data_IF_246101997995
#
_entry.id   IF_246101997995
#
_cell.length_a   1.000
_cell.length_b   1.000
_cell.length_c   1.000
_cell.angle_alpha   90.00
_cell.angle_beta   90.00
_cell.angle_gamma   90.00
#
_symmetry.space_group_name_H-M   'P 1'
#
loop_
_entity.id
_entity.type
_entity.pdbx_description
1 polymer ?
#
# COMPACT_ATOMS: atom_id res chain seq x y z
N UNK A 1 15.62 5.30 17.06
CA UNK A 1 15.62 3.82 17.14
C UNK A 1 16.43 2.87 17.50
N UNK A 2 17.46 2.67 17.03
CA UNK A 2 18.00 1.73 17.25
C UNK A 2 18.89 1.59 18.93
N UNK A 3 19.17 2.57 19.11
CA UNK A 3 19.80 3.01 20.70
C UNK A 3 18.53 2.52 21.57
N UNK A 4 17.03 2.59 21.63
CA UNK A 4 15.74 1.94 22.50
C UNK A 4 15.88 0.62 21.95
N UNK A 5 15.83 -0.20 20.89
CA UNK A 5 16.29 -1.46 20.88
C UNK A 5 17.00 -2.08 21.50
N UNK A 6 18.50 -1.74 21.36
CA UNK A 6 19.85 -1.95 22.24
C UNK A 6 18.88 -2.20 23.48
N UNK A 7 18.45 -1.05 23.84
CA UNK A 7 17.95 -0.64 25.61
C UNK A 7 17.25 -1.59 26.09
N UNK A 8 15.96 -2.20 24.89
CA UNK A 8 15.21 -3.18 25.54
C UNK A 8 16.06 -4.53 24.93
N UNK A 9 16.71 -5.48 24.23
CA UNK A 9 17.39 -6.06 24.08
C UNK A 9 18.27 -6.41 25.64
N UNK A 10 19.00 -4.98 26.38
CA UNK A 10 19.78 -5.71 27.82
C UNK A 10 18.96 -6.17 28.62
N UNK A 11 17.56 -4.72 28.78
CA UNK A 11 16.73 -5.03 30.05
C UNK A 11 16.01 -6.51 30.06
N UNK A 12 16.02 -6.98 29.00
CA UNK A 12 15.34 -8.62 28.85
C UNK A 12 16.18 -9.80 28.66
N UNK A 13 17.70 -9.36 28.50
CA UNK A 13 18.51 -10.47 29.05
C UNK A 13 19.04 -11.18 27.71
N UNK A 14 18.11 -10.68 26.58
CA UNK A 14 18.61 -11.25 24.89
C UNK A 14 20.10 -10.98 24.43
N UNK A 15 21.06 -10.26 25.12
CA UNK A 15 21.94 -9.62 24.48
C UNK A 15 23.20 -10.40 23.72
N UNK A 16 22.66 -12.03 23.95
CA UNK A 16 23.88 -12.75 23.69
C UNK A 16 22.96 -13.90 22.31
N UNK A 17 22.01 -13.38 22.27
CA UNK A 17 20.88 -14.11 21.33
C UNK A 17 20.34 -12.67 19.76
N UNK A 18 20.45 -11.56 20.64
CA UNK A 18 20.14 -10.05 19.44
C UNK A 18 20.94 -9.05 19.53
N UNK A 19 21.63 -9.25 18.53
CA UNK A 19 22.55 -7.91 17.59
C UNK A 19 22.00 -7.13 17.22
N UNK A 20 21.96 -5.65 17.52
CA UNK A 20 21.54 -4.25 16.98
C UNK A 20 22.48 -4.02 16.43
N UNK A 21 22.58 -3.73 14.95
CA UNK A 21 23.41 -3.13 14.11
C UNK A 21 22.37 -1.68 13.51
N UNK A 22 23.32 -0.34 14.29
CA UNK A 22 22.77 0.83 13.66
C UNK A 22 23.23 1.23 12.29
N UNK A 23 22.18 1.33 11.10
CA UNK A 23 22.52 1.94 9.98
C UNK A 23 21.58 1.24 8.98
N UNK A 24 21.86 1.75 7.58
CA UNK A 24 20.65 1.40 6.85
C UNK A 24 21.41 0.09 6.04
N UNK A 25 20.56 -0.55 5.74
CA UNK A 25 20.59 -1.87 5.30
C UNK A 25 21.44 -2.07 4.17
N UNK A 26 21.51 -0.74 3.27
CA UNK A 26 22.89 -0.71 1.93
C UNK A 26 23.87 -0.50 2.28
N UNK A 27 24.14 -0.19 3.92
CA UNK A 27 25.63 0.72 4.56
C UNK A 27 26.06 0.09 5.04
N UNK A 28 25.39 -1.03 5.80
CA UNK A 28 26.30 -1.84 6.88
C UNK A 28 26.77 -3.01 6.01
N UNK A 29 27.47 -4.34 7.10
CA UNK A 29 27.61 -5.44 6.91
C UNK A 29 27.74 -6.51 7.76
N UNK A 30 27.16 -7.44 7.32
CA UNK A 30 27.12 -8.55 8.39
C UNK A 30 28.12 -9.52 8.63
N UNK A 31 28.68 -10.04 9.42
CA UNK A 31 29.33 -11.01 9.57
C UNK A 31 29.31 -12.55 9.00
N UNK A 32 28.02 -12.79 8.69
CA UNK A 32 27.28 -13.67 8.08
C UNK A 32 26.30 -14.20 7.44
N UNK A 33 25.85 -14.79 6.48
CA UNK A 33 24.53 -15.33 5.68
C UNK A 33 23.46 -15.27 6.67
N UNK A 34 22.76 -15.50 6.61
CA UNK A 34 21.24 -15.71 7.48
C UNK A 34 20.53 -16.52 6.89
N UNK A 35 19.43 -17.28 7.54
CA UNK A 35 18.49 -18.47 7.25
C UNK A 35 17.36 -17.74 7.23
N UNK A 36 16.76 -16.37 7.25
CA UNK A 36 15.62 -15.99 7.64
C UNK A 36 15.59 -14.46 7.53
N UNK A 37 15.18 -13.40 6.32
CA UNK A 37 14.79 -12.08 6.61
C UNK A 37 13.43 -12.00 6.71
N UNK A 38 13.35 -11.09 7.97
CA UNK A 38 11.92 -10.52 8.58
C UNK A 38 11.98 -9.25 8.59
N UNK A 39 10.69 -8.71 8.17
CA UNK A 39 10.63 -7.11 8.30
C UNK A 39 8.89 -7.14 8.55
N UNK A 40 8.82 -5.68 8.53
CA UNK A 40 7.40 -5.31 7.84
C UNK A 40 7.61 -3.96 7.01
N UNK A 41 7.63 -4.31 6.03
CA UNK A 41 7.93 -3.29 4.64
C UNK A 41 7.00 -2.55 4.07
N UNK A 42 5.57 -3.40 4.52
CA UNK A 42 3.84 -2.66 3.86
C UNK A 42 4.17 -0.93 3.53
N UNK A 43 3.81 -0.34 2.85
CA UNK A 43 3.00 0.65 3.54
C UNK A 43 1.77 0.81 2.65
N UNK A 44 0.86 2.17 2.48
CA UNK A 44 -0.12 2.24 1.97
C UNK A 44 -0.25 1.49 0.11
N UNK A 45 -1.38 0.90 0.08
CA UNK A 45 -1.15 0.06 -1.55
C UNK A 45 0.05 -0.78 -1.42
N UNK A 46 0.06 -1.74 -0.51
CA UNK A 46 1.69 -2.29 -0.10
C UNK A 46 2.89 -1.44 -0.35
N UNK A 47 3.17 -0.96 -1.29
CA UNK A 47 4.31 -0.05 -2.14
C UNK A 47 4.65 1.12 -1.53
N UNK A 48 4.23 2.09 -0.93
CA UNK A 48 3.90 2.84 -0.23
C UNK A 48 5.00 2.90 0.38
N UNK A 49 5.86 4.37 0.51
CA UNK A 49 7.34 4.49 1.74
C UNK A 49 8.81 3.73 0.97
N UNK A 50 8.70 3.00 0.25
CA UNK A 50 9.55 1.94 -0.87
C UNK A 50 10.31 1.29 0.17
N UNK A 51 10.10 1.12 1.04
CA UNK A 51 10.52 -0.09 2.22
C UNK A 51 10.54 -1.33 1.75
N UNK A 52 9.91 -1.91 0.86
CA UNK A 52 9.74 -3.18 -0.01
C UNK A 52 11.77 -3.42 -0.88
N UNK A 53 12.04 -2.12 -1.32
CA UNK A 53 13.40 -2.10 -1.79
C UNK A 53 14.30 -2.64 -1.42
N UNK A 54 14.67 -1.76 0.46
CA UNK A 54 15.45 -2.00 0.98
C UNK A 54 15.25 -3.52 1.51
N UNK A 55 14.37 -4.21 1.33
CA UNK A 55 13.90 -5.47 2.39
C UNK A 55 14.11 -6.92 1.43
N UNK A 56 13.87 -6.38 -0.40
CA UNK A 56 14.68 -7.18 -1.11
C UNK A 56 16.00 -6.88 -1.38
N UNK A 57 16.67 -5.78 -0.88
CA UNK A 57 18.30 -5.45 -1.01
C UNK A 57 18.89 -6.49 -0.01
N UNK A 58 18.06 -6.87 1.24
CA UNK A 58 18.80 -7.43 2.60
C UNK A 58 19.26 -9.21 1.75
N UNK A 59 18.32 -9.48 0.80
CA UNK A 59 18.78 -10.80 0.09
C UNK A 59 20.31 -11.02 -0.02
N UNK A 60 20.81 -10.20 0.15
CA UNK A 60 22.25 -10.58 -0.11
C UNK A 60 23.26 -10.90 1.11
N UNK A 61 22.12 -11.19 1.32
CA UNK A 61 22.82 -11.74 3.31
C UNK A 61 22.31 -13.35 2.89
N UNK A 62 21.06 -13.27 2.76
CA UNK A 62 19.82 -14.24 2.42
C UNK A 62 20.74 -16.11 1.76
N UNK A 63 20.85 -17.05 2.41
CA UNK A 63 21.38 -18.42 2.23
C UNK A 63 20.67 -18.84 0.61
N UNK A 64 20.92 -19.48 0.16
CA UNK A 64 20.36 -19.51 -1.53
C UNK A 64 18.93 -21.05 -0.36
N UNK A 65 18.78 -21.33 0.76
CA UNK A 65 17.64 -22.35 1.34
C UNK A 65 17.00 -21.24 2.39
N UNK A 66 17.18 -20.04 2.30
CA UNK A 66 16.64 -19.49 3.06
C UNK A 66 15.05 -18.89 2.73
N UNK A 67 14.76 -18.33 3.38
CA UNK A 67 13.42 -17.58 3.46
C UNK A 67 13.04 -16.07 3.97
N UNK A 68 12.03 -15.86 3.85
CA UNK A 68 11.63 -14.39 3.89
C UNK A 68 10.22 -14.32 4.63
N UNK A 69 10.04 -13.64 5.82
CA UNK A 69 8.90 -13.53 6.09
C UNK A 69 8.32 -11.65 6.23
N UNK A 70 7.63 -11.10 5.39
CA UNK A 70 6.19 -11.74 4.48
C UNK A 70 7.33 -12.62 3.63
N UNK A 71 6.70 -13.43 2.98
CA UNK A 71 7.40 -14.37 1.85
C UNK A 71 6.70 -13.94 0.25
N UNK A 72 5.66 -13.47 0.41
CA UNK A 72 5.03 -12.67 -0.49
C UNK A 72 3.53 -11.85 -0.03
N UNK A 73 3.50 -10.28 -0.96
CA UNK A 73 2.51 -9.46 -1.14
C UNK A 73 1.57 -9.43 -2.07
N UNK A 74 0.10 -9.48 -1.98
CA UNK A 74 -0.90 -9.37 -2.79
C UNK A 74 -1.29 -8.06 -3.12
N UNK A 75 -1.55 -7.46 -4.03
CA UNK A 75 -2.22 -6.07 -3.93
C UNK A 75 -3.50 -6.58 -4.38
N UNK A 76 -4.91 -6.71 -4.32
CA UNK A 76 -5.99 -5.98 -4.78
C UNK A 76 -6.31 -5.02 -5.24
N UNK A 77 -7.26 -4.93 -6.09
CA UNK A 77 -7.43 -4.08 -7.51
C UNK A 77 -9.04 -4.50 -7.83
N UNK A 78 -9.91 -3.17 -6.99
CA UNK A 78 -11.20 -3.58 -7.38
C UNK A 78 -12.27 -2.24 -7.91
N UNK A 79 -12.96 -2.08 -8.77
CA UNK A 79 -14.00 -0.84 -9.07
C UNK A 79 -14.62 -0.78 -8.41
N UNK A 80 -15.17 1.01 -8.00
CA UNK A 80 -16.02 0.83 -6.46
C UNK A 80 -17.00 2.17 -6.90
N UNK A 81 -18.34 2.57 -6.43
CA UNK A 81 -19.20 3.40 -7.15
C UNK A 81 -19.17 4.06 -5.47
N UNK A 82 -19.10 5.37 -5.54
CA UNK A 82 -19.47 6.29 -4.07
C UNK A 82 -19.51 7.24 -4.91
N UNK A 83 -20.52 7.71 -5.01
CA UNK A 83 -21.16 9.44 -5.33
C UNK A 83 -21.11 10.11 -4.40
N UNK A 84 -20.99 10.05 -2.99
CA UNK A 84 -20.74 10.76 -1.54
C UNK A 84 -19.18 11.17 -1.75
N UNK A 85 -18.32 10.16 -2.09
CA UNK A 85 -17.04 10.41 -1.98
C UNK A 85 -16.52 11.45 -3.28
N UNK A 86 -16.72 11.45 -4.22
CA UNK A 86 -17.03 11.73 -5.47
C UNK A 86 -17.35 13.39 -5.04
N UNK A 87 -18.13 13.54 -4.98
CA UNK A 87 -18.96 15.03 -4.80
C UNK A 87 -18.13 15.70 -3.34
N UNK A 88 -17.96 14.60 -2.64
CA UNK A 88 -16.78 15.39 -1.52
C UNK A 88 -15.64 16.26 -1.71
N UNK A 89 -14.77 15.53 -3.16
CA UNK A 89 -13.65 15.76 -3.83
C UNK A 89 -14.04 16.67 -4.73
N UNK A 90 -15.15 17.24 -5.44
CA UNK A 90 -16.09 17.93 -6.27
C UNK A 90 -16.37 19.19 -5.21
N UNK A 91 -16.86 19.06 -4.45
CA UNK A 91 -16.75 20.29 -3.29
C UNK A 91 -15.92 21.36 -2.62
N UNK A 92 -14.64 20.23 -2.13
CA UNK A 92 -13.90 20.94 -2.02
C UNK A 92 -13.20 22.13 -3.01
N UNK A 93 -13.12 21.32 -4.69
CA UNK A 93 -12.69 21.90 -5.75
C UNK A 93 -13.44 23.38 -5.78
N UNK A 94 -14.78 23.40 -5.45
CA UNK A 94 -15.98 24.20 -5.90
C UNK A 94 -15.47 25.78 -4.79
N UNK A 95 -14.86 25.37 -4.01
CA UNK A 95 -14.65 26.92 -3.18
C UNK A 95 -13.85 27.64 -4.24
N UNK A 96 -12.70 27.12 -5.19
CA UNK A 96 -12.54 28.39 -6.13
C UNK A 96 -13.22 28.80 -7.25
N UNK A 97 -14.62 28.34 -7.59
CA UNK A 97 -15.39 28.24 -8.23
C UNK A 97 -16.38 30.10 -7.85
N UNK A 98 -15.50 30.45 -7.27
CA UNK A 98 -15.80 32.19 -6.50
C UNK A 98 -15.39 33.25 -7.38
N UNK A 99 -16.36 33.96 -8.00
CA UNK A 99 -16.33 35.04 -8.70
C UNK A 99 -15.86 36.70 -8.04
N UNK A 100 -16.11 36.66 -6.60
CA UNK A 100 -15.55 37.67 -5.61
C UNK A 100 -15.59 36.83 -4.28
N UNK A 101 -14.46 36.06 -4.30
CA UNK A 101 -13.73 35.97 -2.90
C UNK A 101 -12.55 37.12 -2.09
N UNK A 102 -13.62 37.58 -0.85
CA UNK A 102 -13.30 38.76 -0.36
C UNK A 102 -12.80 39.85 -1.93
N UNK A 103 -13.97 40.02 -2.63
CA UNK A 103 -13.16 40.74 -3.67
C UNK A 103 -12.19 40.08 -4.81
N UNK A 104 -11.80 39.10 -5.00
CA UNK A 104 -11.16 38.82 -5.81
C UNK A 104 -11.62 37.33 -6.37
N UNK A 105 -11.76 37.24 -7.82
CA UNK A 105 -12.12 36.50 -8.65
C UNK A 105 -10.88 35.01 -8.24
N UNK A 106 -11.34 33.99 -8.07
CA UNK A 106 -10.93 33.02 -7.76
C UNK A 106 -10.93 31.72 -9.24
N UNK A 107 -12.07 31.52 -9.57
CA UNK A 107 -12.96 30.73 -10.79
C UNK A 107 -11.42 30.28 -11.87
N UNK A 108 -10.05 30.90 -11.98
CA UNK A 108 -9.01 30.45 -12.90
C UNK A 108 -8.60 29.47 -12.34
N UNK A 109 -8.59 29.31 -10.83
CA UNK A 109 -7.73 27.97 -10.36
C UNK A 109 -8.75 26.80 -10.48
N UNK A 110 -9.84 27.18 -10.68
CA UNK A 110 -10.74 25.74 -10.90
C UNK A 110 -10.22 24.46 -10.87
N UNK A 111 -10.10 24.68 -12.44
CA UNK A 111 -9.45 23.29 -13.19
C UNK A 111 -8.31 22.73 -12.42
N UNK A 112 -7.34 23.14 -12.05
CA UNK A 112 -5.74 22.92 -10.82
C UNK A 112 -6.15 22.67 -9.96
N UNK A 113 -7.35 23.35 -8.97
CA UNK A 113 -7.76 22.45 -7.52
C UNK A 113 -8.46 21.34 -8.01
N UNK A 114 -9.19 20.93 -9.24
CA UNK A 114 -10.25 19.89 -9.38
C UNK A 114 -9.03 18.79 -9.62
N UNK A 115 -7.72 19.16 -10.35
CA UNK A 115 -6.83 18.23 -10.83
C UNK A 115 -6.16 17.89 -9.52
N UNK A 116 -5.83 18.78 -8.95
CA UNK A 116 -4.92 18.73 -7.44
C UNK A 116 -5.88 17.83 -6.37
N UNK A 117 -7.40 17.75 -5.79
CA UNK A 117 -8.04 17.10 -5.14
C UNK A 117 -8.17 15.37 -5.78
N UNK A 118 -8.24 15.36 -6.78
CA UNK A 118 -8.56 13.80 -7.81
C UNK A 118 -7.42 13.36 -7.74
N UNK A 119 -6.13 13.97 -7.25
CA UNK A 119 -4.76 13.42 -7.71
C UNK A 119 -4.46 12.54 -6.30
N UNK A 120 -4.98 12.96 -5.02
CA UNK A 120 -5.05 12.49 -3.71
C UNK A 120 -5.55 10.88 -3.54
N UNK A 121 -4.83 10.19 -3.26
CA UNK A 121 -5.33 8.94 -2.62
C UNK A 121 -6.09 9.31 -1.46
N UNK A 122 -7.32 8.48 -1.36
CA UNK A 122 -7.85 8.36 -0.02
C UNK A 122 -7.76 7.53 0.95
N UNK A 123 -7.40 7.74 1.73
CA UNK A 123 -6.86 6.49 2.97
C UNK A 123 -7.53 6.69 3.85
N UNK A 124 -9.02 5.80 3.66
CA UNK A 124 -9.86 5.05 4.54
C UNK A 124 -10.45 3.74 4.59
N UNK A 125 -11.71 3.79 5.76
CA UNK A 125 -12.28 2.07 5.12
C UNK A 125 -14.03 2.38 4.93
N UNK A 126 -13.84 1.48 3.67
CA UNK A 126 -15.72 1.50 3.32
C UNK A 126 -16.31 -0.23 3.10
N UNK A 127 -17.28 0.15 3.13
CA UNK A 127 -18.31 -0.96 3.25
C UNK A 127 -17.82 -1.89 1.12
N UNK A 128 -17.39 -2.73 2.00
CA UNK A 128 -17.22 -4.26 0.42
C UNK A 128 -18.12 -4.38 -0.62
N UNK A 129 -19.67 -3.68 -0.14
CA UNK A 129 -20.92 -3.61 -0.96
C UNK A 129 -20.68 -2.71 -2.59
N UNK A 130 -20.09 -1.37 -1.71
CA UNK A 130 -19.41 -0.22 -3.29
C UNK A 130 -18.86 -1.08 -3.93
N UNK A 131 -18.00 -2.13 -3.86
CA UNK A 131 -17.33 -3.17 -5.31
C UNK A 131 -18.23 -3.18 -6.24
N UNK A 132 -18.49 -2.75 -7.70
CA UNK A 132 -18.53 -3.16 -8.82
C UNK A 132 -18.28 -4.54 -9.10
N UNK A 133 -17.17 -4.96 -8.62
CA UNK A 133 -16.44 -6.63 -9.34
C UNK A 133 -16.07 -7.41 -8.46
N UNK A 134 -15.57 -8.49 -8.55
CA UNK A 134 -14.11 -8.98 -7.77
C UNK A 134 -13.27 -8.25 -8.07
N UNK A 135 -12.01 -8.22 -7.28
CA UNK A 135 -10.75 -8.25 -7.48
C UNK A 135 -9.98 -8.52 -8.27
N UNK A 136 -8.90 -8.00 -8.66
CA UNK A 136 -8.00 -8.36 -9.26
C UNK A 136 -6.93 -8.06 -8.53
N UNK A 137 -6.06 -9.14 -8.79
CA UNK A 137 -4.68 -9.71 -8.03
C UNK A 137 -3.68 -9.55 -8.22
N UNK A 138 -2.48 -8.50 -8.16
CA UNK A 138 -1.38 -8.73 -8.74
C UNK A 138 -0.29 -9.13 -7.27
N UNK A 139 0.71 -10.11 -7.53
CA UNK A 139 1.09 -10.64 -6.73
C UNK A 139 2.81 -10.29 -7.14
N UNK A 140 3.27 -10.24 -5.86
CA UNK A 140 4.96 -10.08 -5.66
C UNK A 140 5.23 -11.06 -4.76
N UNK A 141 6.41 -12.26 -5.43
CA UNK A 141 6.99 -13.18 -4.44
C UNK A 141 8.40 -12.30 -3.92
N UNK A 142 8.93 -12.30 -2.37
CA UNK A 142 9.54 -11.47 -2.68
C UNK A 142 11.14 -12.38 -1.80
N UNK A 143 11.03 -13.37 -2.54
CA UNK A 143 12.25 -14.17 -2.52
C UNK A 143 12.61 -14.21 -3.81
N UNK A 144 11.33 -14.14 -5.24
CA UNK A 144 12.00 -14.35 -6.17
C UNK A 144 12.54 -12.66 -6.90
N UNK A 145 11.43 -12.01 -6.29
CA UNK A 145 11.59 -10.47 -7.12
C UNK A 145 13.02 -9.33 -6.71
N UNK A 146 13.64 -8.89 -7.69
CA UNK A 146 14.46 -8.12 -7.70
C UNK A 146 14.30 -6.48 -6.94
N UNK A 147 14.98 -5.61 -6.21
CA UNK A 147 14.61 -4.21 -6.13
C UNK A 147 14.28 -3.33 -7.23
N UNK A 148 14.67 -3.61 -8.69
CA UNK A 148 14.65 -3.31 -9.92
C UNK A 148 13.06 -3.46 -10.38
N UNK A 149 12.83 -4.25 -10.08
CA UNK A 149 10.64 -4.68 -10.39
C UNK A 149 10.07 -3.93 -9.58
N UNK A 150 10.34 -3.07 -8.50
CA UNK A 150 9.81 -2.50 -8.10
C UNK A 150 9.50 -0.95 -8.15
N UNK A 151 10.18 -0.67 -9.56
CA UNK A 151 10.64 0.58 -9.76
C UNK A 151 9.68 0.85 -10.86
N UNK A 152 8.78 0.24 -11.30
CA UNK A 152 7.74 0.16 -12.86
C UNK A 152 7.08 -1.08 -12.47
N UNK A 153 5.85 -0.40 -11.30
CA UNK A 153 4.85 -2.24 -11.28
C UNK A 153 4.16 -1.48 -12.66
N UNK A 154 3.68 -2.78 -13.56
CA UNK A 154 2.55 -2.52 -14.56
C UNK A 154 1.16 -3.84 -13.85
N UNK A 155 0.20 -3.47 -13.66
CA UNK A 155 -0.84 -4.60 -13.12
C UNK A 155 -2.20 -4.06 -14.44
N UNK A 156 -1.85 -4.76 -15.49
CA UNK A 156 -3.08 -4.93 -16.20
C UNK A 156 -4.17 -5.77 -15.77
N UNK A 157 -5.50 -4.83 -15.38
CA UNK A 157 -6.74 -5.52 -15.15
C UNK A 157 -8.01 -5.48 -15.98
N UNK A 158 -8.78 -6.60 -15.78
CA UNK A 158 -10.32 -6.60 -16.54
C UNK A 158 -10.95 -6.80 -15.68
N UNK A 159 -11.56 -5.92 -15.53
CA UNK A 159 -13.16 -6.46 -14.63
C UNK A 159 -14.55 -6.80 -15.33
N UNK A 160 -14.82 -7.78 -14.33
CA UNK A 160 -16.20 -8.27 -14.95
C UNK A 160 -17.52 -7.72 -14.04
N UNK A 161 -18.04 -6.78 -14.40
CA UNK A 161 -18.93 -5.94 -13.37
C UNK A 161 -20.23 -7.04 -12.89
N UNK A 162 -20.42 -6.90 -11.97
CA UNK A 162 -21.39 -7.62 -10.98
C UNK A 162 -22.72 -6.74 -11.11
N UNK A 163 -22.78 -5.31 -11.22
CA UNK A 163 -23.45 -4.53 -11.07
C UNK A 163 -23.29 -3.39 -12.08
N UNK A 164 -24.61 -2.76 -13.00
CA UNK A 164 -24.35 -1.88 -13.72
C UNK A 164 -24.56 -0.75 -12.33
N UNK A 165 -23.76 0.28 -13.27
CA UNK A 165 -23.65 1.68 -12.41
C UNK A 165 -22.17 2.79 -12.83
N UNK A 166 -22.29 4.00 -12.08
CA UNK A 166 -20.88 4.96 -12.34
C UNK A 166 -20.10 3.94 -11.85
N UNK A 167 -18.71 3.82 -12.04
CA UNK A 167 -17.35 3.21 -11.82
C UNK A 167 -16.95 5.09 -11.57
N UNK A 168 -16.55 5.26 -10.46
CA UNK A 168 -15.93 6.09 -9.64
C UNK A 168 -14.53 6.29 -9.38
N UNK A 169 -14.22 4.99 -9.30
CA UNK A 169 -12.51 4.93 -8.89
C UNK A 169 -12.37 3.47 -8.76
N UNK A 170 -10.81 3.15 -8.18
CA UNK A 170 -10.10 1.63 -7.79
C UNK A 170 -9.77 2.42 -6.38
N UNK A 171 -10.09 1.13 -5.75
CA UNK A 171 -10.01 0.59 -4.14
C UNK A 171 -9.11 -0.50 -4.13
N UNK A 172 -8.36 -0.11 -3.44
CA UNK A 172 -6.73 -1.45 -3.21
C UNK A 172 -6.57 -1.79 -1.83
N UNK A 173 -6.46 -2.81 -1.59
CA UNK A 173 -6.08 -3.28 -0.57
C UNK A 173 -4.93 -4.61 -0.60
N UNK A 174 -4.19 -4.46 0.35
CA UNK A 174 -2.92 -6.03 0.26
C UNK A 174 -3.12 -6.97 0.86
N UNK A 175 -2.66 -7.71 0.79
CA UNK A 175 -2.45 -9.41 1.81
C UNK A 175 -1.03 -9.39 1.77
N UNK A 176 -0.37 -9.83 2.91
CA UNK A 176 1.06 -10.66 2.99
C UNK A 176 0.79 -12.15 3.50
N UNK A 177 1.52 -13.07 3.01
CA UNK A 177 1.75 -13.93 3.90
C UNK A 177 3.12 -14.53 4.17
N UNK A 178 2.92 -15.52 5.26
CA UNK A 178 4.09 -15.78 6.25
C UNK A 178 4.56 -17.29 5.54
N UNK A 179 4.93 -17.58 4.64
CA UNK A 179 4.93 -18.98 4.13
C UNK A 179 5.75 -20.01 4.88
N UNK A 180 5.69 -20.40 5.72
CA UNK A 180 6.30 -21.50 6.89
C UNK A 180 6.18 -22.58 6.59
N UNK A 181 7.21 -23.29 6.79
CA UNK A 181 7.39 -24.83 6.54
C UNK A 181 6.29 -25.81 7.41
N UNK A 182 5.92 -25.38 8.54
CA UNK A 182 4.76 -25.84 9.00
C UNK A 182 3.04 -25.46 8.18
N UNK A 183 3.00 -24.18 8.34
CA UNK A 183 1.86 -23.85 8.21
C UNK A 183 1.74 -21.75 7.99
N UNK A 184 0.95 -21.67 6.53
CA UNK A 184 1.08 -20.23 6.22
C UNK A 184 0.10 -19.06 6.88
N UNK A 185 1.04 -18.24 7.27
CA UNK A 185 0.21 -17.37 8.07
C UNK A 185 -0.05 -16.12 6.90
N UNK A 186 -1.64 -15.63 6.84
CA UNK A 186 -1.87 -14.54 6.25
C UNK A 186 -1.92 -13.05 7.11
N UNK A 187 -1.52 -12.23 6.94
CA UNK A 187 -2.11 -10.67 7.07
C UNK A 187 -2.75 -10.27 6.39
N UNK A 188 -4.11 -9.93 5.93
CA UNK A 188 -4.65 -9.15 5.46
C UNK A 188 -5.14 -7.67 5.95
N UNK A 189 -4.91 -6.90 5.02
CA UNK A 189 -6.02 -5.53 4.68
C UNK A 189 -7.16 -5.21 4.37
N UNK A 190 -7.83 -6.40 3.70
CA UNK A 190 -9.22 -6.60 3.04
C UNK A 190 -10.25 -5.78 3.57
N UNK A 191 -11.05 -4.99 2.78
CA UNK A 191 -12.16 -4.47 3.88
C UNK A 191 -13.05 -5.38 4.06
N UNK A 192 -13.14 -6.59 3.79
CA UNK A 192 -13.86 -7.55 4.52
C UNK A 192 -13.40 -8.24 6.03
N UNK A 193 -11.48 -7.99 6.36
CA UNK A 193 -11.51 -8.20 7.55
C UNK A 193 -11.42 -7.14 8.03
N UNK A 194 -10.99 -7.07 9.93
CA UNK A 194 -11.11 -6.48 11.08
C UNK A 194 -9.80 -5.02 10.57
N UNK A 195 -10.36 -3.93 10.68
CA UNK A 195 -9.48 -2.87 10.50
C UNK A 195 -8.22 -2.55 10.86
N UNK A 196 -7.15 -2.59 10.16
CA UNK A 196 -5.73 -2.08 10.24
C UNK A 196 -5.58 -0.38 10.23
N UNK A 197 -4.19 -0.18 10.82
CA UNK A 197 -4.17 1.27 10.65
C UNK A 197 -3.79 1.74 8.72
N UNK A 198 -3.58 0.39 8.24
CA UNK A 198 -3.07 1.08 6.85
C UNK A 198 -4.60 1.11 5.73
N UNK A 199 -5.92 1.03 6.66
CA UNK A 199 -6.92 1.15 5.50
C UNK A 199 -7.07 0.27 4.51
N UNK A 200 -7.90 0.59 4.18
CA UNK A 200 -7.49 0.69 2.35
C UNK A 200 -7.88 2.09 1.49
N UNK A 201 -7.07 1.79 0.08
CA UNK A 201 -6.54 3.16 -0.34
C UNK A 201 -8.19 3.03 -1.69
N UNK A 202 -8.37 4.35 -1.71
CA UNK A 202 -9.18 4.51 -3.17
C UNK A 202 -8.72 5.89 -3.83
N UNK A 203 -8.62 5.51 -5.11
CA UNK A 203 -8.06 6.38 -6.24
C UNK A 203 -9.41 6.69 -6.88
N UNK A 204 -9.75 8.09 -7.20
CA UNK A 204 -11.19 8.44 -7.95
C UNK A 204 -10.16 8.65 -9.41
N UNK A 205 -11.69 8.10 -10.30
CA UNK A 205 -11.10 8.79 -12.07
C UNK A 205 -11.83 10.48 -11.65
N UNK A 206 -10.71 10.67 -12.68
CA UNK A 206 -11.78 12.43 -12.87
C UNK A 206 -12.80 12.76 -14.26
N UNK A 207 -13.16 11.82 -14.56
CA UNK A 207 -14.49 11.44 -15.32
C UNK A 207 -14.67 10.06 -14.53
N UNK A 208 -15.93 9.84 -13.79
CA UNK A 208 -16.87 8.14 -13.54
C UNK A 208 -16.90 7.96 -15.09
N UNK A 209 -17.39 6.59 -15.10
CA UNK A 209 -17.31 5.77 -16.33
C UNK A 209 -18.85 5.24 -15.78
N UNK A 210 -19.72 5.54 -15.96
CA UNK A 210 -20.77 4.35 -16.54
C UNK A 210 -20.72 3.16 -17.44
N UNK A 211 -21.33 1.99 -16.57
CA UNK A 211 -20.97 0.23 -16.82
C UNK A 211 -22.52 -0.02 -16.54
N UNK A 212 -22.09 -1.18 -17.81
CA UNK A 212 -23.42 -2.37 -17.72
C UNK A 212 -22.74 -3.74 -17.11
#
# INVERSE_FOLDING_TARGET
MAHHAQALVRANGLHDRITVVAGKIEEIELPESVDVIISEPMGYMLYNERMLETYLHAKKWLKPSGNMYPTRGDLHIAPFTDDALFMEQYNKANFWYQACFHGVDLSALRTAAMKEYFRQPIVDTFDVRICMSRSVKHVVDFLEANETDLHRIEVPFRFELTQSGTCHGLAFWFDVVFAGSTQHIWLSTAPTEPLTHWYQVRCLLETPIFAK
#
